data_IF_949528417131
#
_entry.id   IF_949528417131
#
_cell.length_a   1.000
_cell.length_b   1.000
_cell.length_c   1.000
_cell.angle_alpha   90.00
_cell.angle_beta   90.00
_cell.angle_gamma   90.00
#
_symmetry.space_group_name_H-M   'P 1'
#
loop_
_entity.id
_entity.type
_entity.pdbx_description
1 polymer ?
#
# COMPACT_ATOMS: atom_id res chain seq x y z
N UNK A 1 -17.94 7.05 18.25
CA UNK A 1 -16.81 6.01 18.89
C UNK A 1 -16.47 5.37 17.69
N UNK A 2 -15.04 5.33 18.12
CA UNK A 2 -14.36 4.52 16.88
C UNK A 2 -14.50 2.98 16.70
N UNK A 3 -14.85 2.65 15.16
CA UNK A 3 -15.15 1.16 15.18
C UNK A 3 -14.32 0.31 15.56
N UNK A 4 -14.28 -0.07 16.65
CA UNK A 4 -13.39 -1.48 16.93
C UNK A 4 -13.04 -2.83 15.86
N UNK A 5 -14.40 -2.91 15.17
CA UNK A 5 -14.24 -4.18 14.40
C UNK A 5 -13.73 -3.82 12.99
N UNK A 6 -13.59 -2.40 12.85
CA UNK A 6 -12.61 -1.46 11.55
C UNK A 6 -11.32 -1.81 11.53
N UNK A 7 -11.08 -0.84 12.85
CA UNK A 7 -9.57 -1.18 13.34
C UNK A 7 -8.85 -2.77 12.95
N UNK A 8 -9.75 -3.45 14.07
CA UNK A 8 -9.24 -4.84 13.41
C UNK A 8 -9.04 -5.14 12.46
N UNK A 9 -10.31 -5.29 11.26
CA UNK A 9 -10.23 -6.04 10.36
C UNK A 9 -8.75 -5.19 9.24
N UNK A 10 -8.87 -3.67 9.56
CA UNK A 10 -7.41 -3.28 8.83
C UNK A 10 -6.33 -3.95 9.62
N UNK A 11 -5.97 -3.81 10.35
CA UNK A 11 -4.93 -4.54 11.31
C UNK A 11 -4.70 -5.54 10.48
N UNK A 12 -5.60 -6.54 10.54
CA UNK A 12 -5.21 -7.99 9.97
C UNK A 12 -4.94 -7.95 8.70
N UNK A 13 -5.68 -7.10 7.55
CA UNK A 13 -5.04 -7.09 6.49
C UNK A 13 -3.58 -6.40 5.83
N UNK A 14 -3.94 -5.61 7.03
CA UNK A 14 -1.72 -4.63 7.23
C UNK A 14 -1.33 -5.99 7.14
N UNK A 15 -1.14 -6.34 8.34
CA UNK A 15 -0.47 -7.46 8.71
C UNK A 15 -0.27 -8.73 7.38
N UNK A 16 -1.45 -9.05 6.75
CA UNK A 16 -1.51 -10.04 5.54
C UNK A 16 -1.27 -9.08 4.58
N UNK A 17 -0.94 -7.82 4.29
CA UNK A 17 0.09 -7.41 3.09
C UNK A 17 1.41 -7.49 3.34
N UNK A 18 1.53 -7.05 5.08
CA UNK A 18 3.11 -7.27 5.52
C UNK A 18 3.57 -8.35 4.96
N UNK A 19 3.11 -9.36 5.75
CA UNK A 19 3.30 -10.56 5.50
C UNK A 19 3.80 -11.24 3.75
N UNK A 20 2.59 -11.30 2.81
CA UNK A 20 3.02 -11.50 1.75
C UNK A 20 4.17 -10.63 0.96
N UNK A 21 4.05 -9.21 1.13
CA UNK A 21 5.75 -8.16 0.70
C UNK A 21 7.10 -8.93 1.39
N UNK A 22 6.70 -9.46 2.54
CA UNK A 22 8.24 -9.74 3.01
C UNK A 22 8.38 -11.78 2.53
N UNK A 23 7.53 -12.36 2.28
CA UNK A 23 7.52 -13.45 1.68
C UNK A 23 7.95 -13.57 0.27
N UNK A 24 7.68 -12.46 -0.60
CA UNK A 24 7.69 -12.17 -1.93
C UNK A 24 8.97 -12.19 -2.14
N UNK A 25 9.73 -10.73 -1.07
CA UNK A 25 11.47 -11.14 -1.11
C UNK A 25 11.74 -12.29 -0.65
N UNK A 26 11.34 -13.22 0.38
CA UNK A 26 12.21 -13.99 0.60
C UNK A 26 12.41 -15.37 -0.44
N UNK A 27 11.44 -15.31 -1.15
CA UNK A 27 10.98 -16.11 -2.19
C UNK A 27 11.31 -15.65 -3.81
N UNK A 28 12.08 -14.56 -3.82
CA UNK A 28 12.47 -13.82 -4.81
C UNK A 28 12.84 -14.76 -5.94
N UNK A 29 12.79 -14.97 -7.15
CA UNK A 29 13.22 -15.58 -8.29
C UNK A 29 15.10 -15.26 -7.92
N UNK A 30 15.40 -16.38 -8.77
CA UNK A 30 16.52 -16.91 -8.06
C UNK A 30 16.53 -17.17 -9.84
N UNK A 31 17.44 -16.75 -11.01
CA UNK A 31 17.76 -16.91 -11.91
C UNK A 31 18.90 -18.08 -11.59
N UNK A 32 18.89 -19.51 -12.49
CA UNK A 32 19.82 -20.58 -12.18
C UNK A 32 20.43 -20.43 -13.84
N UNK A 33 22.15 -20.97 -14.07
CA UNK A 33 22.32 -20.82 -15.09
C UNK A 33 21.99 -22.49 -15.77
N UNK A 34 21.04 -22.25 -17.00
CA UNK A 34 20.77 -23.51 -17.52
C UNK A 34 21.80 -23.95 -18.70
N UNK A 35 22.55 -24.90 -18.89
CA UNK A 35 23.29 -25.11 -20.25
C UNK A 35 22.51 -26.46 -20.83
N UNK A 36 22.53 -26.13 -22.16
CA UNK A 36 21.76 -26.81 -22.96
C UNK A 36 22.90 -27.22 -23.94
N UNK A 37 23.32 -28.89 -23.98
CA UNK A 37 24.10 -29.74 -24.47
C UNK A 37 24.31 -30.00 -26.06
N UNK A 38 23.05 -29.09 -26.69
CA UNK A 38 22.74 -29.67 -28.20
C UNK A 38 23.23 -28.36 -28.46
N UNK A 39 23.28 -27.13 -28.46
CA UNK A 39 23.65 -25.97 -28.67
C UNK A 39 24.42 -25.00 -28.03
N UNK A 40 25.77 -25.59 -27.30
CA UNK A 40 26.95 -24.49 -26.70
C UNK A 40 26.37 -23.32 -26.38
N UNK A 41 25.10 -23.33 -26.06
CA UNK A 41 24.33 -21.39 -25.27
C UNK A 41 24.07 -22.03 -24.25
N UNK A 42 24.79 -20.90 -23.46
CA UNK A 42 23.52 -20.43 -22.00
C UNK A 42 22.42 -19.89 -21.80
N UNK A 43 21.81 -20.37 -21.08
CA UNK A 43 20.53 -19.37 -21.52
C UNK A 43 20.09 -19.57 -19.52
N UNK A 44 19.57 -18.33 -19.08
CA UNK A 44 18.96 -18.28 -17.68
C UNK A 44 17.84 -18.93 -17.14
N UNK A 45 17.39 -19.96 -16.55
CA UNK A 45 16.31 -20.68 -16.16
C UNK A 45 15.82 -19.64 -14.97
N UNK A 46 14.83 -19.14 -15.54
CA UNK A 46 13.73 -18.07 -13.83
C UNK A 46 12.65 -19.25 -13.13
N UNK A 47 13.12 -19.13 -11.89
CA UNK A 47 12.19 -19.90 -11.47
C UNK A 47 11.15 -19.67 -11.44
N UNK A 48 9.78 -20.05 -10.65
CA UNK A 48 8.10 -20.15 -11.31
C UNK A 48 7.56 -18.44 -10.36
N UNK A 49 7.01 -18.02 -10.98
CA UNK A 49 6.01 -16.67 -10.51
C UNK A 49 5.56 -16.69 -9.28
N UNK A 50 5.79 -17.34 -8.14
CA UNK A 50 5.71 -17.07 -6.63
C UNK A 50 5.80 -16.35 -6.05
N UNK A 51 6.70 -15.60 -6.55
CA UNK A 51 7.09 -14.35 -5.48
C UNK A 51 6.25 -13.06 -6.03
N UNK A 52 6.03 -13.37 -7.91
CA UNK A 52 4.74 -12.07 -8.33
C UNK A 52 3.50 -12.15 -7.42
N UNK A 53 3.02 -13.64 -7.12
CA UNK A 53 1.93 -13.73 -6.83
C UNK A 53 1.90 -13.53 -5.69
N UNK A 54 2.72 -13.37 -4.94
CA UNK A 54 2.89 -12.71 -3.46
C UNK A 54 2.54 -11.11 -3.25
N UNK A 55 3.48 -10.56 -4.54
CA UNK A 55 3.77 -9.26 -4.31
C UNK A 55 2.10 -8.34 -4.68
N UNK A 56 1.16 -9.21 -5.83
CA UNK A 56 -0.18 -9.01 -6.10
C UNK A 56 -0.63 -9.48 -5.09
N UNK A 57 -1.00 -10.50 -4.25
CA UNK A 57 -1.96 -10.49 -3.01
C UNK A 57 -1.63 -9.51 -2.24
N UNK A 58 -0.37 -9.46 -1.68
CA UNK A 58 0.28 -7.56 -0.98
C UNK A 58 -0.52 -6.37 -1.60
N UNK A 59 -0.39 -6.41 -2.82
CA UNK A 59 -0.94 -5.20 -3.13
C UNK A 59 -2.64 -4.89 -3.31
N UNK A 60 -3.34 -6.28 -3.43
CA UNK A 60 -4.64 -6.35 -3.19
C UNK A 60 -5.17 -6.05 -1.87
N UNK A 61 -4.48 -6.49 -0.75
CA UNK A 61 -4.70 -6.66 0.68
C UNK A 61 -4.47 -5.06 0.93
N UNK A 62 -3.69 -4.12 1.04
CA UNK A 62 -3.75 -3.23 1.28
C UNK A 62 -4.30 -1.91 0.79
N UNK A 63 -4.67 -2.43 -1.01
CA UNK A 63 -5.59 -1.45 -1.33
C UNK A 63 -7.38 -1.94 -0.78
N UNK A 64 -7.78 -3.23 -0.47
CA UNK A 64 -8.64 -3.36 -0.01
C UNK A 64 -8.68 -2.27 1.59
N UNK A 65 -7.53 -2.61 2.62
CA UNK A 65 -7.32 -1.95 3.65
C UNK A 65 -7.76 -0.46 3.53
N UNK A 66 -7.18 -0.11 2.74
CA UNK A 66 -7.16 1.52 2.33
C UNK A 66 -8.68 2.05 1.97
N UNK A 67 -9.10 1.03 0.67
CA UNK A 67 -10.60 1.28 0.90
C UNK A 67 -11.80 1.63 1.79
N UNK A 68 -11.75 0.41 2.94
CA UNK A 68 -12.12 0.30 3.91
C UNK A 68 -12.00 1.01 4.51
N UNK A 69 -11.00 2.01 5.08
CA UNK A 69 -10.85 3.53 6.01
C UNK A 69 -11.16 4.59 4.90
N UNK A 70 -10.99 4.82 3.76
CA UNK A 70 -11.55 5.80 2.80
C UNK A 70 -13.54 5.32 3.42
N UNK A 71 -14.10 4.36 2.74
CA UNK A 71 -15.39 4.39 2.90
C UNK A 71 -15.88 4.70 4.29
N UNK A 72 -15.12 4.22 5.14
CA UNK A 72 -15.90 4.32 6.52
C UNK A 72 -15.53 5.79 6.89
N UNK A 73 -14.35 6.49 6.56
CA UNK A 73 -14.03 8.15 7.04
C UNK A 73 -14.80 8.83 5.88
N UNK A 74 -15.97 8.20 5.06
CA UNK A 74 -16.49 9.25 3.73
C UNK A 74 -16.10 9.88 3.24
N UNK A 75 -14.86 9.43 2.51
CA UNK A 75 -13.93 10.34 2.04
C UNK A 75 -13.40 12.11 2.51
N UNK A 76 -13.84 12.12 3.46
CA UNK A 76 -13.99 13.75 4.09
C UNK A 76 -14.67 14.42 3.05
N UNK A 77 -15.52 13.77 2.34
CA UNK A 77 -15.86 14.98 1.21
C UNK A 77 -17.12 14.41 1.23
N UNK A 78 -18.26 13.68 1.86
CA UNK A 78 -19.80 12.89 1.72
C UNK A 78 -19.89 13.16 3.25
N UNK A 79 -19.06 13.45 4.72
CA UNK A 79 -19.12 13.32 5.61
C UNK A 79 -20.15 14.60 6.44
N UNK A 80 -20.68 14.63 7.42
CA UNK A 80 -20.56 16.00 8.87
C UNK A 80 -19.23 16.82 8.71
N UNK A 81 -19.44 17.55 8.37
CA UNK A 81 -18.47 18.79 9.13
C UNK A 81 -17.51 18.62 10.10
N UNK A 82 -16.33 18.26 10.42
CA UNK A 82 -15.58 17.63 11.75
C UNK A 82 -15.13 19.28 12.87
N UNK A 83 -15.77 18.87 13.67
CA UNK A 83 -15.37 20.48 14.56
C UNK A 83 -14.44 21.20 14.20
N UNK A 84 -14.51 22.69 14.34
CA UNK A 84 -13.39 23.10 14.20
C UNK A 84 -12.40 23.21 15.00
N UNK A 85 -11.20 22.83 15.03
CA UNK A 85 -10.03 22.46 16.13
C UNK A 85 -8.46 21.80 16.00
N UNK A 86 -7.73 21.72 16.49
CA UNK A 86 -6.41 21.25 16.32
C UNK A 86 -6.57 19.78 15.87
N UNK A 87 -7.71 18.84 16.50
CA UNK A 87 -7.81 17.53 16.15
C UNK A 87 -8.60 17.11 14.30
N UNK A 88 -9.22 18.39 13.60
CA UNK A 88 -9.07 18.46 12.54
C UNK A 88 -7.92 18.25 11.66
N UNK A 89 -7.10 19.35 11.79
CA UNK A 89 -5.90 19.61 11.29
C UNK A 89 -4.97 18.46 11.29
N UNK A 90 -4.94 17.74 12.04
CA UNK A 90 -4.51 16.55 12.53
C UNK A 90 -4.65 15.66 11.79
N UNK A 91 -6.37 15.24 11.93
CA UNK A 91 -6.60 13.91 11.05
C UNK A 91 -6.50 14.62 9.22
N UNK A 92 -6.46 15.59 9.17
CA UNK A 92 -6.13 16.05 7.45
C UNK A 92 -4.66 15.22 7.28
N UNK A 93 -3.60 15.81 8.75
CA UNK A 93 -2.53 15.75 8.03
C UNK A 93 -2.07 14.11 7.70
N UNK A 94 -2.58 13.63 8.88
CA UNK A 94 -2.40 12.24 9.07
C UNK A 94 -3.17 11.60 7.64
N UNK A 95 -4.60 12.13 7.09
CA UNK A 95 -4.99 11.50 5.80
C UNK A 95 -3.79 12.02 4.53
N UNK A 96 -3.39 12.75 4.57
CA UNK A 96 -2.63 13.24 3.14
C UNK A 96 -1.09 11.87 3.04
N UNK A 97 -0.72 12.05 4.39
CA UNK A 97 0.52 10.96 5.22
C UNK A 97 0.07 9.36 4.61
N UNK A 98 -1.48 9.28 4.97
CA UNK A 98 -1.44 7.69 4.90
C UNK A 98 -1.28 7.09 3.02
N UNK A 99 -2.25 8.76 2.37
CA UNK A 99 -2.09 8.28 1.18
C UNK A 99 -0.62 8.73 0.27
N UNK A 100 0.34 8.91 1.00
CA UNK A 100 1.28 9.28 0.12
C UNK A 100 2.23 7.84 0.43
N UNK A 101 2.03 7.03 1.75
CA UNK A 101 2.77 6.27 1.91
C UNK A 101 1.99 4.53 1.07
N UNK A 102 0.52 4.92 1.07
CA UNK A 102 0.03 3.88 0.50
C UNK A 102 0.14 3.99 -1.16
N UNK A 103 0.21 5.12 -1.44
CA UNK A 103 0.87 4.91 -3.27
C UNK A 103 2.36 4.43 -3.56
N UNK A 104 3.35 5.09 -2.66
CA UNK A 104 4.28 4.59 -2.60
C UNK A 104 4.48 3.04 -2.57
N UNK A 105 4.05 2.79 -1.48
CA UNK A 105 4.04 0.91 -1.11
C UNK A 105 3.49 0.28 -2.66
N UNK A 106 2.34 0.92 -3.04
CA UNK A 106 2.00 0.63 -3.91
C UNK A 106 2.40 0.58 -5.46
N UNK A 107 3.03 1.57 -5.89
CA UNK A 107 4.01 1.37 -6.84
C UNK A 107 5.29 0.69 -6.76
N UNK A 108 6.08 0.66 -5.73
CA UNK A 108 7.08 -0.52 -5.04
C UNK A 108 6.36 -1.86 -5.38
N UNK A 109 4.80 -2.33 -4.65
CA UNK A 109 4.79 -4.04 -5.01
C UNK A 109 4.15 -3.88 -6.39
N UNK A 110 3.83 -3.48 -7.46
CA UNK A 110 3.32 -3.06 -8.50
C UNK A 110 4.82 -3.43 -9.47
N UNK A 111 5.61 -2.69 -9.39
CA UNK A 111 7.10 -2.39 -9.55
C UNK A 111 7.97 -3.72 -9.65
N UNK A 112 7.49 -4.30 -8.39
CA UNK A 112 8.32 -5.44 -8.03
C UNK A 112 7.85 -6.36 -9.14
N UNK A 113 6.30 -6.71 -8.61
CA UNK A 113 5.71 -7.85 -9.58
C UNK A 113 5.72 -7.90 -10.61
N UNK A 114 5.53 -6.56 -11.33
CA UNK A 114 5.11 -6.58 -12.99
C UNK A 114 7.31 -7.07 -13.38
N UNK A 115 8.07 -6.44 -13.00
CA UNK A 115 9.43 -7.11 -13.32
C UNK A 115 9.79 -8.29 -13.22
N UNK A 116 9.24 -8.80 -11.98
CA UNK A 116 9.31 -10.09 -11.29
C UNK A 116 8.37 -10.80 -12.82
N UNK A 117 7.60 -10.62 -13.13
CA UNK A 117 6.89 -11.43 -13.82
C UNK A 117 7.38 -11.22 -15.11
N UNK A 118 7.83 -10.28 -15.77
CA UNK A 118 8.64 -9.92 -17.53
C UNK A 118 10.28 -10.62 -17.37
N UNK A 119 10.75 -11.24 -16.03
CA UNK A 119 12.07 -11.87 -16.42
C UNK A 119 11.56 -13.18 -16.56
N UNK A 120 10.51 -14.01 -15.95
CA UNK A 120 9.95 -15.30 -16.07
C UNK A 120 9.16 -15.79 -17.77
N UNK A 121 8.64 -14.41 -17.72
CA UNK A 121 7.84 -14.79 -19.44
C UNK A 121 8.51 -14.73 -20.58
N UNK A 122 9.97 -13.53 -20.45
CA UNK A 122 10.44 -13.86 -21.28
C UNK A 122 12.00 -14.07 -21.31
N UNK A 123 12.03 -15.42 -21.69
CA UNK A 123 13.26 -15.86 -21.86
C UNK A 123 14.40 -15.40 -22.80
N UNK A 124 14.87 -14.72 -22.23
CA UNK A 124 16.47 -13.78 -22.56
C UNK A 124 16.98 -15.14 -23.46
N UNK A 125 16.74 -15.30 -24.50
CA UNK A 125 17.99 -15.88 -25.99
C UNK A 125 18.92 -15.40 -25.86
N UNK A 126 19.94 -14.97 -25.03
CA UNK A 126 21.07 -14.42 -24.67
C UNK A 126 21.65 -15.25 -25.32
N UNK A 127 22.42 -14.64 -26.73
CA UNK A 127 23.85 -15.30 -27.53
C UNK A 127 24.67 -14.60 -26.98
N UNK A 128 25.64 -15.18 -27.14
CA UNK A 128 27.23 -14.94 -26.54
C UNK A 128 27.99 -14.03 -25.73
N UNK A 129 27.10 -12.99 -25.76
CA UNK A 129 27.53 -11.87 -25.01
C UNK A 129 26.53 -11.20 -23.56
N UNK A 130 26.16 -12.50 -22.85
CA UNK A 130 25.34 -11.90 -22.20
C UNK A 130 25.69 -11.17 -20.53
N UNK A 131 25.85 -9.71 -20.61
CA UNK A 131 26.17 -9.30 -19.09
C UNK A 131 25.44 -10.07 -18.11
N UNK A 132 25.81 -10.86 -16.86
CA UNK A 132 25.27 -11.59 -15.67
C UNK A 132 23.24 -11.16 -15.48
N UNK A 133 22.93 -12.90 -16.04
CA UNK A 133 21.53 -12.70 -15.38
C UNK A 133 20.99 -11.44 -14.69
N UNK A 134 19.76 -10.65 -15.27
CA UNK A 134 19.22 -9.44 -14.27
C UNK A 134 18.18 -10.21 -13.38
N UNK A 135 18.91 -9.92 -12.14
CA UNK A 135 17.38 -10.36 -11.34
C UNK A 135 17.65 -9.01 -10.46
N UNK A 136 16.12 -9.19 -10.18
CA UNK A 136 15.80 -7.80 -9.78
C UNK A 136 16.16 -7.57 -8.65
N UNK A 137 16.64 -5.98 -8.16
CA UNK A 137 17.19 -5.82 -7.10
C UNK A 137 17.14 -5.68 -5.88
N UNK A 138 17.92 -6.20 -5.32
CA UNK A 138 17.55 -6.35 -3.64
C UNK A 138 16.73 -4.99 -3.11
N UNK A 139 15.35 -5.14 -2.23
CA UNK A 139 14.71 -4.46 -1.48
C UNK A 139 13.60 -3.39 -2.03
N UNK A 140 13.51 -3.95 -3.31
CA UNK A 140 11.88 -3.63 -3.93
C UNK A 140 10.67 -3.58 -3.22
N UNK A 141 10.61 -4.94 -2.90
CA UNK A 141 9.15 -5.45 -1.93
C UNK A 141 9.64 -5.28 -0.82
N UNK A 142 10.97 -5.19 -0.26
CA UNK A 142 11.08 -4.82 0.96
C UNK A 142 10.78 -3.62 1.46
N UNK A 143 11.31 -2.28 0.51
CA UNK A 143 10.82 -1.08 0.51
C UNK A 143 8.77 -0.54 0.83
N UNK A 144 8.56 -1.72 -0.17
CA UNK A 144 7.01 -2.21 -0.38
C UNK A 144 6.45 -2.26 1.10
N UNK A 145 7.34 -3.74 1.69
CA UNK A 145 6.69 -3.99 3.54
C UNK A 145 7.36 -2.85 3.90
N UNK A 146 8.10 -2.07 4.22
CA UNK A 146 8.33 -1.05 4.87
C UNK A 146 7.29 0.18 4.84
N UNK A 147 6.96 0.16 3.65
CA UNK A 147 5.72 1.16 3.43
C UNK A 147 4.33 0.80 4.03
N UNK A 148 4.19 -0.40 3.97
CA UNK A 148 2.98 -1.08 4.29
C UNK A 148 3.14 -1.03 5.88
N UNK A 149 3.96 -1.35 6.63
CA UNK A 149 3.51 -1.08 8.23
C UNK A 149 3.46 0.40 8.39
N UNK A 150 3.98 1.69 7.86
CA UNK A 150 4.25 2.62 8.19
C UNK A 150 2.49 2.99 7.67
N UNK A 151 2.24 2.70 6.60
CA UNK A 151 0.65 2.71 6.10
C UNK A 151 -0.21 2.99 7.34
N UNK A 152 -0.45 1.22 7.55
CA UNK A 152 -0.74 0.30 8.77
C UNK A 152 -1.30 1.10 9.92
N UNK A 153 -0.18 1.34 10.62
CA UNK A 153 -0.01 2.67 11.59
C UNK A 153 -1.10 3.45 11.68
N UNK A 154 -0.35 4.58 10.42
CA UNK A 154 -0.88 6.13 10.31
C UNK A 154 -2.35 5.66 9.93
N UNK A 155 -2.50 4.46 9.34
CA UNK A 155 -4.13 4.76 9.30
C UNK A 155 -5.05 4.41 10.25
N UNK A 156 -4.06 3.96 11.15
CA UNK A 156 -5.28 3.40 12.39
C UNK A 156 -4.91 4.41 13.19
N UNK A 157 -4.56 5.29 13.53
CA UNK A 157 -4.17 6.70 14.21
C UNK A 157 -4.66 7.61 13.51
N UNK A 158 -4.79 7.68 11.89
CA UNK A 158 -6.10 8.70 11.17
C UNK A 158 -7.84 8.54 12.30
N UNK A 159 -7.56 6.84 11.80
CA UNK A 159 -9.22 6.60 12.42
C UNK A 159 -10.07 6.67 13.96
N UNK A 160 -8.65 6.64 14.51
CA UNK A 160 -9.00 7.07 15.85
C UNK A 160 -8.73 8.81 16.07
N UNK A 161 -8.02 9.31 15.15
CA UNK A 161 -8.26 10.86 15.22
C UNK A 161 -9.30 11.58 14.27
N UNK A 162 -10.52 10.99 13.66
CA UNK A 162 -11.09 11.07 12.94
C UNK A 162 -12.25 10.78 13.74
N UNK A 163 -12.29 9.54 14.54
CA UNK A 163 -13.71 9.09 14.75
C UNK A 163 -13.95 10.17 16.60
N UNK A 164 -12.18 10.28 16.63
CA UNK A 164 -12.61 11.93 18.22
C UNK A 164 -13.38 12.96 17.47
N UNK A 165 -12.70 13.35 16.47
CA UNK A 165 -13.13 15.12 15.95
C UNK A 165 -14.84 14.89 15.48
N UNK A 166 -15.32 13.85 14.79
CA UNK A 166 -16.40 13.44 14.69
C UNK A 166 -17.80 12.96 15.68
N UNK A 167 -16.78 12.61 16.94
CA UNK A 167 -17.49 12.64 18.70
C UNK A 167 -17.27 14.06 19.20
N UNK A 168 -16.60 14.39 18.68
CA UNK A 168 -16.59 15.91 19.43
C UNK A 168 -17.71 17.01 18.69
N UNK A 169 -17.87 16.68 18.51
CA UNK A 169 -19.25 17.65 17.27
C UNK A 169 -20.27 17.25 17.99
N UNK A 170 -20.94 17.92 19.00
CA UNK A 170 -22.45 18.01 19.59
C UNK A 170 -22.70 18.43 19.48
N UNK A 171 -24.25 18.61 18.40
CA UNK A 171 -24.95 19.85 18.10
C UNK A 171 -25.73 21.03 19.23
N UNK A 172 -24.60 21.30 19.76
CA UNK A 172 -25.53 22.50 21.21
C UNK A 172 -25.86 23.68 20.28
N UNK A 173 -27.22 23.82 19.88
CA UNK A 173 -27.81 24.80 19.67
C UNK A 173 -27.41 25.63 18.21
N UNK A 174 -27.64 25.09 17.49
CA UNK A 174 -28.15 26.13 16.12
C UNK A 174 -27.01 26.97 15.22
N UNK A 175 -25.59 26.28 15.65
CA UNK A 175 -25.05 27.05 15.07
C UNK A 175 -24.07 26.67 13.62
N UNK A 176 -24.52 27.19 12.27
CA UNK A 176 -24.34 25.99 11.18
C UNK A 176 -23.22 26.64 11.11
N UNK A 177 -22.34 25.27 10.77
CA UNK A 177 -21.28 25.07 10.08
C UNK A 177 -20.72 26.39 8.51
N UNK A 178 -22.07 26.94 8.16
CA UNK A 178 -21.38 27.72 6.99
C UNK A 178 -20.77 28.76 7.24
N UNK A 179 -20.00 28.82 6.76
CA UNK A 179 -19.32 30.17 6.55
C UNK A 179 -20.08 31.60 6.59
N UNK A 180 -20.30 32.15 7.39
CA UNK A 180 -21.34 33.16 7.69
C UNK A 180 -20.37 34.19 7.28
N UNK A 181 -20.64 35.22 5.91
CA UNK A 181 -21.03 35.47 5.41
C UNK A 181 -21.47 37.25 6.35
N UNK A 182 -20.82 38.00 6.85
CA UNK A 182 -21.41 38.32 7.92
C UNK A 182 -21.72 40.01 7.00
N UNK A 183 -23.40 40.35 7.24
CA UNK A 183 -23.68 41.23 6.34
C UNK A 183 -23.07 42.52 7.42
N UNK A 184 -22.64 42.83 6.16
CA UNK A 184 -22.35 44.64 6.43
C UNK A 184 -23.58 44.72 6.14
N UNK A 185 -24.14 46.25 7.59
CA UNK A 185 -25.06 47.13 7.42
C UNK A 185 -24.78 47.72 8.84
#
# INVERSE_FOLDING_TARGET
>A
MASKLLIITVFVFDLIAFGLAVAAEQRRSTATLGHDPDSNYNYCVYDSDISTGFGAGAFLFLLISQILIMVASRCFCCGKPLSPGGSRACAVVLFLICWVLFLIAEVCLLAGSVRNAYHTKYRAYLGDRAPSCQTLRKGVFAAGAAFILFTGIISEFYYINYSRARDSFQPYGGRETGVGMGTYK
#
